data_IF_879327051456
#
_entry.id   IF_879327051456
#
_cell.length_a   1.000
_cell.length_b   1.000
_cell.length_c   1.000
_cell.angle_alpha   90.00
_cell.angle_beta   90.00
_cell.angle_gamma   90.00
#
_symmetry.space_group_name_H-M   'P 1'
#
loop_
_entity.id
_entity.type
_entity.pdbx_description
1 polymer ?
#
# COMPACT_ATOMS: atom_id res chain seq x y z
N UNK A 1 56.19 -84.67 11.26
CA UNK A 1 54.41 -84.66 10.92
C UNK A 1 53.81 -83.64 12.13
N UNK A 2 54.20 -83.37 13.40
CA UNK A 2 53.42 -82.44 14.40
C UNK A 2 53.43 -81.40 13.75
N UNK A 3 54.41 -80.68 13.33
CA UNK A 3 54.75 -79.38 12.86
C UNK A 3 53.79 -78.89 11.40
N UNK A 4 53.59 -80.27 10.68
CA UNK A 4 52.80 -79.82 9.39
C UNK A 4 51.00 -80.00 9.36
N UNK A 5 51.24 -80.93 11.10
CA UNK A 5 49.49 -80.63 11.28
C UNK A 5 49.57 -79.10 11.82
N UNK A 6 49.71 -78.84 12.99
CA UNK A 6 49.76 -77.75 13.52
C UNK A 6 49.85 -76.49 12.35
N UNK A 7 50.27 -76.40 11.16
CA UNK A 7 50.34 -75.34 10.15
C UNK A 7 48.91 -75.58 9.70
N UNK A 8 49.17 -76.63 8.93
CA UNK A 8 47.34 -77.33 8.56
C UNK A 8 45.89 -76.60 9.56
N UNK A 9 46.41 -77.05 10.60
CA UNK A 9 45.15 -76.45 11.73
C UNK A 9 44.84 -75.06 11.65
N UNK A 10 46.30 -73.86 11.69
CA UNK A 10 46.04 -72.26 11.93
C UNK A 10 45.66 -71.29 10.00
N UNK A 11 46.18 -72.43 9.22
CA UNK A 11 44.87 -71.97 8.32
C UNK A 11 43.90 -72.54 8.20
N UNK A 12 43.48 -73.71 8.73
CA UNK A 12 42.13 -74.31 8.81
C UNK A 12 40.96 -72.99 9.38
N UNK A 13 41.93 -72.72 10.36
CA UNK A 13 41.52 -71.81 11.52
C UNK A 13 41.18 -70.27 11.22
N UNK A 14 42.17 -69.60 10.24
CA UNK A 14 42.01 -68.46 9.63
C UNK A 14 41.10 -68.45 8.15
N UNK A 15 41.02 -69.56 7.19
CA UNK A 15 39.96 -69.94 6.36
C UNK A 15 38.98 -69.69 6.80
N UNK A 16 38.30 -70.01 8.58
CA UNK A 16 36.94 -70.36 8.69
C UNK A 16 36.70 -68.84 9.25
N UNK A 17 37.34 -68.28 9.61
CA UNK A 17 37.28 -67.04 10.42
C UNK A 17 37.24 -65.71 9.42
N UNK A 18 38.00 -65.86 7.91
CA UNK A 18 38.05 -65.10 6.82
C UNK A 18 36.54 -65.50 6.15
N UNK A 19 36.07 -66.76 6.44
CA UNK A 19 34.57 -67.10 5.80
C UNK A 19 33.12 -66.48 7.11
N UNK A 20 33.28 -66.19 8.25
CA UNK A 20 32.55 -65.55 8.88
C UNK A 20 32.37 -64.12 8.63
N UNK A 21 33.64 -63.32 8.47
CA UNK A 21 33.92 -61.96 8.46
C UNK A 21 33.31 -61.94 7.27
N UNK A 22 33.18 -62.58 5.93
CA UNK A 22 32.69 -62.40 4.47
C UNK A 22 31.25 -62.62 4.42
N UNK A 23 30.66 -63.65 5.50
CA UNK A 23 29.35 -64.04 5.82
C UNK A 23 28.52 -62.49 6.14
N UNK A 24 29.26 -61.98 7.29
CA UNK A 24 29.16 -61.16 8.04
C UNK A 24 28.86 -60.15 7.02
N UNK A 25 29.84 -59.58 6.28
CA UNK A 25 30.00 -58.50 5.32
C UNK A 25 28.94 -58.56 4.41
N UNK A 26 28.40 -59.93 3.87
CA UNK A 26 27.37 -60.03 2.91
C UNK A 26 25.79 -59.85 3.90
N UNK A 27 26.06 -60.22 5.00
CA UNK A 27 24.70 -59.69 5.82
C UNK A 27 24.14 -58.03 5.74
N UNK A 28 25.69 -57.02 6.01
CA UNK A 28 25.22 -56.26 5.78
C UNK A 28 25.20 -55.43 5.00
N UNK A 29 25.72 -55.99 3.56
CA UNK A 29 25.48 -55.56 2.58
C UNK A 29 23.94 -55.45 1.91
N UNK A 30 23.45 -56.78 1.91
CA UNK A 30 22.12 -57.43 1.76
C UNK A 30 21.12 -56.39 2.55
N UNK A 31 21.03 -55.82 3.73
CA UNK A 31 20.29 -55.34 4.59
C UNK A 31 20.77 -53.57 4.29
N UNK A 32 22.09 -53.27 3.95
CA UNK A 32 21.86 -52.02 3.22
C UNK A 32 21.17 -51.81 1.67
N UNK A 33 21.28 -52.57 1.28
CA UNK A 33 20.60 -52.71 -0.17
C UNK A 33 18.80 -52.54 0.25
N UNK A 34 18.38 -53.10 0.72
CA UNK A 34 16.96 -53.01 1.19
C UNK A 34 16.64 -51.84 1.60
N UNK A 35 17.77 -51.37 2.85
CA UNK A 35 17.11 -50.22 3.32
C UNK A 35 17.30 -48.80 2.22
N UNK A 36 17.90 -49.02 0.97
CA UNK A 36 18.75 -48.33 0.22
C UNK A 36 17.30 -48.31 -0.80
N UNK A 37 16.17 -49.17 -1.41
CA UNK A 37 15.56 -49.96 -1.98
C UNK A 37 14.26 -49.51 -0.72
N UNK A 38 13.78 -49.10 0.26
CA UNK A 38 12.55 -48.66 1.03
C UNK A 38 12.93 -47.27 1.10
N UNK A 39 14.27 -46.65 1.25
CA UNK A 39 14.14 -45.25 0.90
C UNK A 39 13.95 -44.78 -0.54
N UNK A 40 14.18 -45.26 -1.34
CA UNK A 40 14.11 -44.83 -3.29
C UNK A 40 12.60 -45.04 -3.19
N UNK A 41 11.92 -45.72 -2.71
CA UNK A 41 10.06 -46.01 -2.89
C UNK A 41 9.56 -44.93 -1.82
N UNK A 42 10.42 -44.64 -0.36
CA UNK A 42 9.96 -43.67 0.16
C UNK A 42 9.85 -42.10 -0.75
N UNK A 43 11.39 -42.15 -1.13
CA UNK A 43 11.37 -40.48 -2.30
C UNK A 43 10.41 -40.31 -2.97
N UNK A 44 10.35 -41.40 -3.77
CA UNK A 44 9.39 -41.33 -5.05
C UNK A 44 8.01 -40.44 -4.36
N UNK A 45 7.06 -41.68 -3.14
CA UNK A 45 5.99 -41.06 -3.25
C UNK A 45 6.24 -39.50 -2.54
N UNK A 46 6.98 -39.19 -1.85
CA UNK A 46 7.20 -38.02 -1.23
C UNK A 46 7.69 -36.68 -2.56
N UNK A 47 7.93 -37.31 -3.43
CA UNK A 47 8.21 -36.29 -4.54
C UNK A 47 7.08 -36.29 -5.12
N UNK A 48 5.95 -37.15 -5.70
CA UNK A 48 4.42 -37.18 -5.97
C UNK A 48 3.60 -36.48 -5.14
N UNK A 49 4.13 -36.90 -4.16
CA UNK A 49 2.73 -35.48 -3.22
C UNK A 49 3.11 -34.10 -3.01
N UNK A 50 4.31 -33.85 -3.38
CA UNK A 50 5.55 -32.74 -3.08
C UNK A 50 4.78 -31.76 -4.64
N UNK A 51 4.77 -32.76 -5.61
CA UNK A 51 4.19 -32.02 -7.33
C UNK A 51 2.50 -32.25 -6.96
N UNK A 52 2.24 -33.13 -6.19
CA UNK A 52 0.78 -32.57 -6.12
C UNK A 52 0.20 -31.48 -5.10
N UNK A 53 0.77 -30.95 -4.28
CA UNK A 53 0.64 -29.71 -3.35
C UNK A 53 0.96 -28.63 -4.11
N UNK A 54 2.14 -29.02 -4.67
CA UNK A 54 2.51 -27.44 -5.33
C UNK A 54 1.62 -27.70 -6.88
N UNK A 55 1.19 -28.14 -7.54
CA UNK A 55 -0.30 -28.15 -8.31
C UNK A 55 -1.24 -27.67 -7.55
N UNK A 56 -1.77 -27.64 -6.54
CA UNK A 56 -2.84 -27.23 -5.66
C UNK A 56 -2.99 -26.06 -5.30
N UNK A 57 -1.72 -25.20 -5.12
CA UNK A 57 -1.32 -24.26 -4.55
C UNK A 57 -1.51 -23.76 -5.98
N UNK A 58 -1.05 -23.66 -7.00
CA UNK A 58 -1.16 -23.22 -8.40
C UNK A 58 -2.10 -22.85 -8.46
N UNK A 59 -3.00 -23.76 -8.55
CA UNK A 59 -4.96 -23.54 -8.60
C UNK A 59 -5.61 -22.46 -8.10
N UNK A 60 -5.18 -22.79 -6.68
CA UNK A 60 -5.47 -21.75 -5.38
C UNK A 60 -4.84 -20.38 -5.31
N UNK A 61 -3.69 -20.47 -5.95
CA UNK A 61 -3.50 -18.80 -6.95
C UNK A 61 -4.26 -18.58 -7.39
N UNK A 62 -4.71 -19.35 -8.52
CA UNK A 62 -5.23 -18.74 -10.06
C UNK A 62 -6.69 -18.06 -9.40
N UNK A 63 -7.02 -19.25 -8.53
CA UNK A 63 -8.47 -18.94 -8.23
C UNK A 63 -8.59 -17.37 -7.20
N UNK A 64 -7.73 -17.19 -6.94
CA UNK A 64 -7.47 -16.61 -5.54
C UNK A 64 -6.93 -14.72 -6.40
N UNK A 65 -6.24 -14.68 -7.81
CA UNK A 65 -6.16 -13.85 -8.20
C UNK A 65 -7.18 -13.46 -9.09
N UNK A 66 -8.36 -14.46 -9.71
CA UNK A 66 -9.85 -14.20 -10.20
C UNK A 66 -10.26 -13.56 -9.26
N UNK A 67 -10.17 -14.19 -8.17
CA UNK A 67 -11.43 -12.83 -6.94
C UNK A 67 -10.45 -11.97 -6.70
N UNK A 68 -9.75 -11.47 -6.77
CA UNK A 68 -9.44 -10.21 -6.50
C UNK A 68 -9.58 -9.59 -8.09
N UNK A 69 -9.03 -10.02 -8.85
CA UNK A 69 -9.89 -9.47 -10.16
C UNK A 69 -11.02 -8.84 -10.46
N UNK A 70 -11.86 -9.94 -10.07
CA UNK A 70 -13.61 -9.52 -9.70
C UNK A 70 -13.62 -8.45 -9.01
N UNK A 71 -12.82 -8.62 -7.66
CA UNK A 71 -13.31 -7.32 -6.97
C UNK A 71 -12.95 -6.29 -7.05
N UNK A 72 -11.48 -6.24 -7.92
CA UNK A 72 -11.16 -4.69 -7.90
C UNK A 72 -12.32 -4.29 -9.18
N UNK A 73 -12.83 -4.75 -10.33
CA UNK A 73 -13.87 -4.35 -11.01
C UNK A 73 -15.19 -4.15 -10.21
N UNK A 74 -15.46 -4.70 -9.48
CA UNK A 74 -16.11 -4.70 -8.64
C UNK A 74 -16.19 -3.06 -7.71
N UNK A 75 -15.22 -2.94 -6.95
CA UNK A 75 -14.79 -1.62 -6.04
C UNK A 75 -14.78 -0.34 -7.35
N UNK A 76 -14.42 -0.57 -8.38
CA UNK A 76 -14.26 0.50 -9.32
C UNK A 76 -15.82 0.91 -10.05
N UNK A 77 -16.47 -0.01 -10.02
CA UNK A 77 -18.14 -0.07 -10.41
C UNK A 77 -18.97 0.36 -9.34
N UNK A 78 -18.62 0.51 -7.83
CA UNK A 78 -18.64 1.31 -6.61
C UNK A 78 -18.48 2.41 -6.51
N UNK A 79 -17.53 2.27 -6.62
CA UNK A 79 -16.39 4.14 -6.71
C UNK A 79 -16.93 5.15 -7.89
N UNK A 80 -17.47 4.62 -8.68
CA UNK A 80 -17.64 5.57 -9.91
C UNK A 80 -19.22 5.74 -9.39
N UNK A 81 -20.06 4.71 -9.11
CA UNK A 81 -21.66 4.83 -8.85
C UNK A 81 -21.74 6.36 -7.53
N UNK A 82 -20.60 5.69 -6.57
CA UNK A 82 -20.73 6.37 -5.14
C UNK A 82 -20.56 8.16 -5.51
N UNK A 83 -19.71 8.48 -7.04
CA UNK A 83 -19.33 9.42 -7.84
C UNK A 83 -20.71 10.26 -8.04
N UNK A 84 -21.19 9.18 -8.60
CA UNK A 84 -22.71 9.88 -9.35
C UNK A 84 -23.61 10.43 -8.88
N UNK A 85 -24.24 9.57 -7.50
CA UNK A 85 -24.89 9.67 -6.39
C UNK A 85 -24.17 11.30 -5.53
N UNK A 86 -22.86 11.19 -5.08
CA UNK A 86 -22.45 12.33 -4.39
C UNK A 86 -22.33 13.95 -5.32
N UNK A 87 -22.59 13.26 -6.76
CA UNK A 87 -22.33 14.77 -7.92
C UNK A 87 -24.44 15.22 -7.37
N UNK A 88 -25.01 14.27 -7.46
CA UNK A 88 -26.47 14.68 -7.76
C UNK A 88 -27.05 15.16 -6.45
N UNK A 89 -26.34 14.42 -5.12
CA UNK A 89 -26.67 15.11 -3.78
C UNK A 89 -26.25 16.54 -4.05
N UNK A 90 -24.79 16.87 -4.36
CA UNK A 90 -24.53 18.41 -4.68
C UNK A 90 -25.52 19.30 -5.33
N UNK A 91 -26.13 18.90 -6.11
CA UNK A 91 -26.75 19.77 -7.22
C UNK A 91 -27.90 19.72 -6.92
N UNK A 92 -28.55 18.45 -5.97
CA UNK A 92 -29.85 18.91 -5.01
C UNK A 92 -29.75 20.04 -3.93
N UNK A 93 -28.55 20.42 -3.83
CA UNK A 93 -28.12 21.15 -2.56
C UNK A 93 -28.23 22.38 -2.84
N UNK A 94 -27.24 22.29 -4.21
CA UNK A 94 -27.20 23.80 -4.83
C UNK A 94 -28.47 24.70 -4.73
N UNK A 95 -29.44 23.35 -5.53
CA UNK A 95 -30.79 24.12 -5.57
C UNK A 95 -31.44 24.25 -4.71
N UNK A 96 -31.58 23.20 -3.55
CA UNK A 96 -32.23 23.80 -2.45
C UNK A 96 -31.61 25.14 -1.73
N UNK A 97 -30.51 25.46 -1.90
CA UNK A 97 -29.71 26.95 -1.40
C UNK A 97 -30.15 27.83 -2.24
N UNK A 98 -30.04 27.64 -3.34
CA UNK A 98 -30.46 28.70 -4.50
C UNK A 98 -32.15 29.10 -4.01
N UNK A 99 -32.85 28.23 -3.80
CA UNK A 99 -34.29 28.78 -3.38
C UNK A 99 -34.44 29.53 -2.30
N UNK A 100 -33.67 28.64 -1.12
CA UNK A 100 -33.92 29.41 0.41
C UNK A 100 -33.09 31.08 0.34
N UNK A 101 -31.92 31.06 -0.66
CA UNK A 101 -31.43 32.86 -1.01
C UNK A 101 -32.30 33.09 -2.15
N UNK A 102 -33.00 33.00 -2.84
CA UNK A 102 -34.29 33.47 -3.73
C UNK A 102 -35.26 34.10 -2.58
N UNK A 103 -35.80 33.34 -1.49
CA UNK A 103 -36.86 33.48 -0.46
C UNK A 103 -36.45 34.41 0.41
N UNK A 104 -34.94 34.82 0.55
CA UNK A 104 -34.23 35.64 1.69
C UNK A 104 -34.01 36.56 0.98
N UNK A 105 -34.43 38.09 1.21
CA UNK A 105 -34.26 39.68 0.70
C UNK A 105 -32.57 39.98 1.41
N UNK A 106 -32.18 40.94 0.64
CA UNK A 106 -30.06 41.07 0.63
C UNK A 106 -30.00 41.35 1.62
N UNK A 107 -28.84 41.41 2.65
CA UNK A 107 -28.19 42.05 3.08
C UNK A 107 -26.75 41.06 2.89
N UNK A 108 -26.04 41.99 1.99
CA UNK A 108 -24.43 42.77 1.87
C UNK A 108 -23.66 41.98 2.83
N UNK A 109 -22.25 40.95 1.61
CA UNK A 109 -20.93 41.10 1.95
C UNK A 109 -20.37 40.66 3.09
N UNK A 110 -20.15 39.37 2.68
CA UNK A 110 -18.55 38.81 3.26
C UNK A 110 -17.77 38.11 2.19
N UNK A 111 -16.94 39.22 1.22
CA UNK A 111 -16.44 38.15 -0.09
C UNK A 111 -15.21 37.21 1.24
N UNK A 112 -15.96 36.19 0.67
CA UNK A 112 -14.25 35.00 0.73
C UNK A 112 -14.29 34.72 -1.03
N UNK A 113 -13.10 35.03 -1.33
CA UNK A 113 -12.50 34.96 -3.04
C UNK A 113 -12.46 33.77 -3.04
N UNK A 114 -13.81 33.30 -3.05
CA UNK A 114 -14.11 31.81 -3.99
C UNK A 114 -13.45 31.88 -5.67
N UNK A 115 -12.72 32.34 -5.93
CA UNK A 115 -12.23 32.33 -7.98
C UNK A 115 -11.33 31.04 -7.97
N UNK A 116 -12.22 30.43 -8.49
CA UNK A 116 -11.13 29.26 -9.24
C UNK A 116 -9.89 29.57 -9.94
N UNK A 117 -9.28 28.81 -9.20
CA UNK A 117 -7.36 28.95 -9.77
C UNK A 117 -7.31 28.54 -11.33
N UNK A 118 -6.96 29.21 -12.54
CA UNK A 118 -6.75 28.20 -13.51
C UNK A 118 -5.34 27.36 -13.29
N UNK A 119 -5.76 26.08 -13.66
CA UNK A 119 -5.38 24.98 -13.21
C UNK A 119 -5.29 23.39 -14.27
N UNK A 120 -4.10 23.24 -14.66
CA UNK A 120 -4.09 21.88 -15.62
C UNK A 120 -4.10 20.49 -14.61
N UNK A 121 -4.24 19.43 -15.95
CA UNK A 121 -4.02 18.05 -14.75
C UNK A 121 -3.08 17.83 -14.05
N UNK A 122 -1.73 18.14 -14.45
CA UNK A 122 -0.43 18.33 -13.37
C UNK A 122 -0.62 19.17 -12.13
N UNK A 123 -0.83 20.06 -12.32
CA UNK A 123 -1.59 20.57 -10.91
C UNK A 123 -2.46 19.92 -10.29
N UNK A 124 -3.87 19.45 -10.90
CA UNK A 124 -4.71 18.43 -10.15
C UNK A 124 -3.88 17.42 -9.30
N UNK A 125 -3.28 16.38 -10.28
CA UNK A 125 -1.84 15.39 -9.56
C UNK A 125 -1.23 15.81 -8.35
N UNK A 126 -0.53 17.13 -9.10
CA UNK A 126 0.04 17.28 -7.59
C UNK A 126 -0.07 17.64 -6.48
N UNK A 127 -1.82 18.50 -6.14
CA UNK A 127 -2.62 18.65 -5.33
C UNK A 127 -3.03 18.26 -4.55
N UNK A 128 -3.51 16.51 -5.23
CA UNK A 128 -3.65 15.40 -4.92
C UNK A 128 -2.50 14.67 -4.07
N UNK A 129 -2.28 14.74 -4.68
CA UNK A 129 -0.45 14.34 -4.21
C UNK A 129 0.32 14.46 -2.67
N UNK A 130 -0.37 16.04 -2.66
CA UNK A 130 0.44 16.90 -1.03
C UNK A 130 -0.51 16.66 -0.50
N UNK A 131 -1.83 16.51 -0.49
CA UNK A 131 -2.98 16.57 0.08
C UNK A 131 -3.06 15.28 1.16
N UNK A 132 -2.53 13.98 -0.07
CA UNK A 132 -2.99 12.30 0.61
C UNK A 132 -1.40 12.44 1.55
N UNK A 133 0.11 13.13 1.39
CA UNK A 133 1.19 13.33 2.03
C UNK A 133 0.68 13.43 3.24
N UNK A 134 0.13 14.88 3.32
CA UNK A 134 0.12 15.81 4.43
C UNK A 134 -1.09 15.03 5.68
N UNK A 135 -2.06 14.77 4.75
CA UNK A 135 -3.61 14.29 5.53
C UNK A 135 -4.43 13.14 5.09
N UNK A 136 -3.43 12.45 4.67
CA UNK A 136 -4.14 10.59 3.91
C UNK A 136 -4.98 10.56 5.42
N UNK A 137 -4.76 10.38 6.49
CA UNK A 137 -5.32 10.21 7.36
C UNK A 137 -6.37 11.15 8.26
N UNK A 138 -6.43 12.06 8.20
CA UNK A 138 -7.61 13.27 8.61
C UNK A 138 -8.73 12.98 7.80
N UNK A 139 -9.62 13.74 8.39
CA UNK A 139 -11.26 13.78 8.02
C UNK A 139 -11.11 14.43 6.79
N UNK A 140 -12.31 14.57 6.00
CA UNK A 140 -11.92 15.22 4.55
C UNK A 140 -11.95 16.39 5.02
N UNK A 141 -12.55 17.18 5.79
CA UNK A 141 -12.48 18.95 6.02
C UNK A 141 -11.31 19.00 6.47
N UNK A 142 -10.49 18.14 7.13
CA UNK A 142 -8.65 18.44 6.92
C UNK A 142 -7.95 18.28 5.74
N UNK A 143 -8.47 17.22 4.45
CA UNK A 143 -8.49 17.32 3.03
C UNK A 143 -8.29 18.55 2.62
N UNK A 144 -9.29 19.12 2.82
CA UNK A 144 -10.08 20.21 2.32
C UNK A 144 -9.73 21.80 2.77
N UNK A 145 -9.22 21.69 3.97
CA UNK A 145 -8.62 22.63 4.93
C UNK A 145 -7.16 22.21 4.16
N UNK A 146 -5.68 21.76 3.90
CA UNK A 146 -4.34 21.58 3.43
C UNK A 146 -4.51 21.89 2.08
N UNK A 147 -5.65 21.16 1.40
CA UNK A 147 -5.83 22.13 -0.03
C UNK A 147 -6.20 23.09 -0.44
N UNK A 148 -6.79 23.32 0.57
CA UNK A 148 -7.23 25.51 0.90
C UNK A 148 -6.15 26.27 1.46
N UNK A 149 -4.89 25.69 2.10
CA UNK A 149 -3.95 26.23 2.44
C UNK A 149 -2.95 26.67 0.68
N UNK A 150 -2.83 25.41 0.30
CA UNK A 150 -2.29 24.86 -1.00
C UNK A 150 -2.63 26.57 -1.66
N UNK A 151 -3.87 26.75 -2.12
CA UNK A 151 -4.17 27.77 -3.08
C UNK A 151 -4.27 29.14 -2.37
N UNK A 152 -4.46 29.01 -1.14
CA UNK A 152 -4.20 30.34 -0.37
C UNK A 152 -2.91 31.20 -0.62
N UNK A 153 -2.01 30.33 -0.85
CA UNK A 153 -0.66 30.38 -0.94
C UNK A 153 -0.58 30.84 -2.67
N UNK A 154 -0.65 30.33 -3.72
CA UNK A 154 -1.21 30.67 -4.75
C UNK A 154 -1.31 32.09 -4.98
N UNK A 155 -2.41 32.21 -4.46
CA UNK A 155 -3.16 33.90 -4.20
C UNK A 155 -2.57 34.77 -3.52
N UNK A 156 -1.67 34.12 -2.68
CA UNK A 156 -0.93 35.18 -1.62
C UNK A 156 0.48 35.50 -2.56
N UNK A 157 0.80 36.99 -2.32
CA UNK A 157 2.07 37.91 -2.69
C UNK A 157 3.36 37.11 -2.04
N UNK A 158 3.13 37.00 -1.12
CA UNK A 158 3.78 36.03 -0.13
C UNK A 158 4.75 34.80 -0.56
N UNK A 159 4.18 34.30 -1.66
CA UNK A 159 4.55 32.67 -2.24
C UNK A 159 4.73 32.59 -3.29
N UNK A 160 4.82 31.56 -3.80
CA UNK A 160 4.54 31.68 -5.38
C UNK A 160 3.50 31.77 -6.16
N UNK A 161 3.12 32.47 -7.23
CA UNK A 161 1.62 32.18 -8.30
C UNK A 161 1.41 30.91 -8.53
N UNK A 162 1.96 30.01 -8.23
CA UNK A 162 2.00 28.72 -9.41
C UNK A 162 1.73 27.34 -8.74
N UNK A 163 1.09 26.43 -8.51
CA UNK A 163 0.47 25.24 -7.59
C UNK A 163 2.30 24.71 -7.54
N UNK A 164 2.78 24.54 -8.88
CA UNK A 164 4.55 24.15 -8.32
C UNK A 164 5.57 25.42 -7.60
N UNK A 165 5.36 26.12 -7.19
CA UNK A 165 6.21 27.11 -7.00
C UNK A 165 5.65 27.05 -5.45
N UNK A 166 4.61 26.76 -5.21
CA UNK A 166 4.18 27.21 -3.78
C UNK A 166 4.56 25.35 -2.97
N UNK A 167 4.35 24.54 -3.92
CA UNK A 167 4.78 23.30 -3.19
C UNK A 167 6.00 22.75 -3.36
N UNK A 168 6.94 22.88 -4.28
CA UNK A 168 8.56 22.64 -3.82
C UNK A 168 9.28 24.30 -3.21
N UNK A 169 8.75 24.81 -2.90
CA UNK A 169 9.66 26.56 -2.02
C UNK A 169 10.00 25.36 -0.69
N UNK A 170 11.75 25.93 -0.72
CA UNK A 170 12.13 25.23 0.31
C UNK A 170 10.92 25.65 1.76
N UNK A 171 11.52 24.48 2.57
CA UNK A 171 11.25 23.73 3.65
C UNK A 171 9.64 24.22 4.32
N UNK A 172 8.89 24.15 2.64
CA UNK A 172 7.27 24.91 3.17
C UNK A 172 6.67 22.97 3.47
N UNK A 173 6.56 22.32 2.71
CA UNK A 173 6.39 20.77 2.21
C UNK A 173 7.38 20.10 3.20
N UNK A 174 7.37 18.97 4.45
CA UNK A 174 8.58 18.07 4.17
C UNK A 174 8.24 16.68 3.24
N UNK A 175 7.20 16.39 2.85
CA UNK A 175 7.18 14.61 1.80
C UNK A 175 8.03 15.48 0.52
N UNK A 176 8.04 16.60 0.21
CA UNK A 176 8.94 17.16 -0.76
C UNK A 176 10.27 16.79 -0.78
N UNK A 177 10.97 17.11 0.46
CA UNK A 177 12.37 17.24 0.94
C UNK A 177 13.01 15.69 1.20
N UNK A 178 11.78 14.79 1.83
CA UNK A 178 12.11 12.89 2.53
C UNK A 178 11.21 12.31 0.88
N UNK A 179 11.39 12.65 -0.09
CA UNK A 179 10.88 11.94 -1.23
C UNK A 179 9.67 11.52 -1.26
N UNK A 180 8.96 11.76 -0.31
CA UNK A 180 7.39 10.73 -0.23
C UNK A 180 6.64 11.36 -1.20
N UNK A 181 6.54 12.63 -1.69
CA UNK A 181 5.41 13.50 -2.19
C UNK A 181 6.10 12.87 -4.06
N UNK A 182 7.26 12.41 -4.33
CA UNK A 182 7.30 11.98 -5.53
C UNK A 182 6.62 10.75 -5.86
N UNK A 183 7.08 9.66 -4.78
CA UNK A 183 6.52 8.18 -4.63
C UNK A 183 5.37 8.63 -4.62
N UNK A 184 3.88 9.24 -4.31
CA UNK A 184 2.58 9.55 -4.62
C UNK A 184 2.35 10.10 -5.41
N UNK A 185 2.76 10.88 -6.32
CA UNK A 185 3.03 11.70 -7.27
C UNK A 185 2.43 10.56 -9.01
N UNK A 186 4.15 9.93 -8.34
CA UNK A 186 4.11 9.07 -9.71
C UNK A 186 3.01 7.38 -9.63
N UNK A 187 2.78 7.33 -8.52
CA UNK A 187 1.86 6.25 -8.76
C UNK A 187 0.24 6.59 -8.85
N UNK A 188 0.02 7.64 -8.14
CA UNK A 188 -1.43 8.59 -8.27
C UNK A 188 -1.88 8.61 -6.77
N UNK A 189 -2.29 9.89 -6.27
CA UNK A 189 -3.01 9.68 -5.15
C UNK A 189 -4.24 9.14 -4.73
N UNK A 190 -4.79 8.90 -3.73
CA UNK A 190 -5.88 8.24 -3.35
C UNK A 190 -7.65 9.24 -3.99
N UNK A 191 -8.84 7.95 -4.15
CA UNK A 191 -9.86 8.56 -4.69
C UNK A 191 -10.02 10.55 -3.59
N UNK A 192 -9.81 9.95 -2.77
CA UNK A 192 -10.79 10.86 -1.57
C UNK A 192 -9.54 12.29 -1.41
N UNK A 193 -8.37 12.35 -1.91
CA UNK A 193 -7.46 13.11 -1.85
C UNK A 193 -7.86 13.90 -3.39
N UNK A 194 -7.98 13.42 -4.24
CA UNK A 194 -8.20 13.72 -5.67
C UNK A 194 -9.18 14.60 -5.76
N UNK A 195 -10.77 14.08 -4.95
CA UNK A 195 -11.09 14.89 -4.55
C UNK A 195 -11.05 15.85 -4.38
N UNK A 196 -10.95 16.14 -2.89
CA UNK A 196 -10.88 17.37 -2.03
C UNK A 196 -9.47 18.23 -2.70
N UNK A 197 -9.06 17.62 -3.92
CA UNK A 197 -8.14 18.78 -4.98
C UNK A 197 -8.76 19.36 -5.49
N UNK A 198 -9.54 18.94 -6.66
CA UNK A 198 -10.69 19.09 -7.41
C UNK A 198 -11.45 20.25 -6.82
N UNK A 199 -11.90 19.79 -5.78
CA UNK A 199 -13.31 20.74 -5.26
C UNK A 199 -12.07 21.99 -4.92
N UNK A 200 -11.22 22.16 -4.10
CA UNK A 200 -10.18 23.43 -4.03
C UNK A 200 -9.92 24.18 -5.05
N UNK A 201 -9.72 23.45 -6.00
CA UNK A 201 -9.00 24.27 -7.01
C UNK A 201 -9.79 24.82 -8.15
N UNK A 202 -11.06 24.31 -8.01
CA UNK A 202 -12.72 24.75 -8.23
C UNK A 202 -13.20 25.76 -7.69
N UNK A 203 -12.14 26.48 -6.62
CA UNK A 203 -12.53 27.65 -5.70
C UNK A 203 -13.72 26.72 -4.16
N UNK A 204 -13.38 25.86 -3.83
CA UNK A 204 -13.89 25.54 -2.62
C UNK A 204 -12.95 25.99 -1.53
N UNK A 205 -12.64 26.89 -0.98
CA UNK A 205 -12.08 27.23 -0.17
C UNK A 205 -13.03 27.31 1.46
N UNK A 206 -12.29 26.32 2.11
CA UNK A 206 -12.80 26.06 3.18
C UNK A 206 -12.22 26.48 4.83
N UNK A 207 -11.13 27.34 4.56
CA UNK A 207 -9.87 28.08 5.63
C UNK A 207 -9.17 29.23 4.81
N UNK A 208 -9.48 30.45 5.59
CA UNK A 208 -8.50 31.09 5.08
C UNK A 208 -6.72 31.28 5.59
N UNK A 209 -6.35 30.35 6.56
CA UNK A 209 -4.91 29.90 6.71
C UNK A 209 -3.78 29.87 5.68
N UNK A 210 -2.86 30.18 5.75
CA UNK A 210 -1.76 30.08 4.76
C UNK A 210 -0.62 29.13 5.47
N UNK A 211 -1.15 28.76 6.74
CA UNK A 211 0.33 28.01 8.04
C UNK A 211 -0.86 26.56 8.42
N UNK A 212 0.18 25.46 8.18
CA UNK A 212 -0.63 24.67 9.54
C UNK A 212 0.38 23.96 9.68
N UNK A 213 0.29 22.91 11.41
CA UNK A 213 1.30 21.97 11.38
C UNK A 213 0.22 20.88 12.57
N UNK A 214 1.13 20.23 13.09
CA UNK A 214 0.24 18.71 14.13
C UNK A 214 -0.20 19.16 15.89
N UNK A 215 -1.00 19.89 15.71
CA UNK A 215 -1.68 20.12 16.73
C UNK A 215 -1.44 19.89 18.34
N UNK A 216 -0.57 20.77 18.69
CA UNK A 216 -0.17 20.84 19.81
C UNK A 216 -0.70 21.75 21.29
N UNK A 217 -1.33 21.31 21.98
CA UNK A 217 -2.23 21.96 22.87
C UNK A 217 -1.18 22.33 24.30
N UNK A 218 0.24 22.34 24.32
CA UNK A 218 0.63 22.72 25.03
C UNK A 218 1.56 24.23 24.44
N UNK A 219 1.83 24.67 22.76
CA UNK A 219 2.05 25.52 22.67
C UNK A 219 0.98 26.20 21.46
N UNK A 220 0.06 25.66 21.43
CA UNK A 220 -0.56 26.29 19.96
C UNK A 220 -1.60 26.82 20.92
N UNK A 221 -1.66 28.23 21.07
CA UNK A 221 -3.13 29.21 21.65
C UNK A 221 -4.25 29.62 20.91
N UNK A 222 -3.83 29.51 19.80
CA UNK A 222 -4.96 30.34 18.81
C UNK A 222 -5.00 29.46 17.43
N UNK A 223 -5.90 29.76 16.23
CA UNK A 223 -6.32 29.53 14.84
C UNK A 223 -7.28 28.22 15.01
N UNK A 224 -7.59 27.68 13.51
CA UNK A 224 -8.93 26.59 13.34
C UNK A 224 -8.28 25.11 13.86
N UNK A 225 -8.67 24.35 14.43
CA UNK A 225 -8.11 23.05 14.52
C UNK A 225 -9.17 22.17 13.65
N UNK A 226 -8.68 21.30 13.05
CA UNK A 226 -9.69 20.77 11.74
C UNK A 226 -8.58 18.96 12.17
N UNK A 227 -9.45 17.87 12.41
CA UNK A 227 -8.84 16.95 13.18
C UNK A 227 -7.26 16.69 13.85
N UNK A 228 -6.25 16.48 13.81
CA UNK A 228 -4.67 16.62 14.22
C UNK A 228 -4.18 18.14 13.92
N UNK A 229 -4.47 18.62 12.83
CA UNK A 229 -3.85 20.02 12.66
C UNK A 229 -4.73 21.12 13.13
N UNK A 230 -3.56 22.26 13.00
CA UNK A 230 -4.16 23.82 13.62
C UNK A 230 -3.91 24.06 12.15
N UNK A 231 -4.70 25.34 12.13
CA UNK A 231 -4.50 26.22 10.66
C UNK A 231 -5.03 27.86 11.00
N UNK A 232 -3.74 28.17 10.47
CA UNK A 232 -3.47 30.05 10.71
C UNK A 232 -2.74 30.78 10.30
#
# INVERSE_FOLDING_TARGET
LLQRNEYVSRISQYDRKMLEELSSLIAVLNQNQLSLQTNMTELVSLKEQSIAESNNIKRLIASKQSKIDTNSENIAKAEALALEYEERIRQEEIQRQLEEIKKMTPSVDEVINNTPIAYDTSDLAMVSAMIECEAANQPYEGKLAVGSVIVNRVNSPKFGNTIQSVLYAPSQFSPVASGRFAIVLARGANAECTRAANEVLNGHITIAALYFHVYDSTVDKGGTIIGDHVFY
#
